data_IF_122554308706
#
_entry.id   IF_122554308706
#
_cell.length_a   1.000
_cell.length_b   1.000
_cell.length_c   1.000
_cell.angle_alpha   90.00
_cell.angle_beta   90.00
_cell.angle_gamma   90.00
#
_symmetry.space_group_name_H-M   'P 1'
#
loop_
_entity.id
_entity.type
_entity.pdbx_description
1 polymer ?
#
# COMPACT_ATOMS: atom_id res chain seq x y z
N UNK A 1 4.87 51.67 -33.55
CA UNK A 1 5.46 50.32 -33.07
C UNK A 1 4.51 50.17 -31.95
N UNK A 2 3.67 48.80 -31.97
CA UNK A 2 3.01 48.74 -30.69
C UNK A 2 3.24 47.46 -30.49
N UNK A 3 3.87 46.76 -29.68
CA UNK A 3 4.42 45.65 -28.89
C UNK A 3 3.88 44.77 -28.44
N UNK A 4 3.54 43.19 -28.70
CA UNK A 4 3.38 42.09 -28.41
C UNK A 4 3.81 41.64 -27.06
N UNK A 5 3.18 41.70 -25.81
CA UNK A 5 3.85 41.43 -25.15
C UNK A 5 2.67 39.98 -24.74
N UNK A 6 3.76 38.72 -24.94
CA UNK A 6 2.98 37.26 -24.55
C UNK A 6 3.64 36.95 -22.96
N UNK A 7 2.85 37.01 -22.70
CA UNK A 7 2.78 36.50 -21.08
C UNK A 7 2.35 34.60 -21.11
N UNK A 8 3.38 33.88 -20.73
CA UNK A 8 3.68 32.73 -20.55
C UNK A 8 2.99 32.15 -19.11
N UNK A 9 2.24 31.81 -19.18
CA UNK A 9 1.49 31.10 -17.36
C UNK A 9 2.18 29.82 -18.04
N UNK A 10 3.12 29.46 -16.74
CA UNK A 10 3.42 28.11 -16.30
C UNK A 10 2.51 27.84 -15.42
N UNK A 11 1.85 25.97 -15.93
CA UNK A 11 0.95 25.92 -14.86
C UNK A 11 1.84 24.83 -14.15
N UNK A 12 2.84 25.40 -12.80
CA UNK A 12 3.26 24.34 -11.78
C UNK A 12 1.85 23.34 -11.31
N UNK A 13 2.07 21.95 -12.29
CA UNK A 13 1.48 21.06 -11.82
C UNK A 13 2.04 20.23 -10.78
N UNK A 14 1.65 20.56 -9.11
CA UNK A 14 2.11 19.91 -7.77
C UNK A 14 1.64 18.75 -8.10
N UNK A 15 2.53 17.31 -8.00
CA UNK A 15 1.94 15.67 -7.70
C UNK A 15 2.15 15.94 -6.29
N UNK A 16 1.10 15.98 -6.04
CA UNK A 16 0.33 15.67 -4.29
C UNK A 16 1.05 14.30 -3.96
N UNK A 17 2.43 14.43 -2.90
CA UNK A 17 2.19 12.73 -2.27
C UNK A 17 1.43 12.77 -1.17
N UNK A 18 0.28 11.45 -1.83
CA UNK A 18 -0.73 11.13 -1.00
C UNK A 18 -0.30 10.27 0.40
N UNK A 19 -0.60 10.15 1.40
CA UNK A 19 -0.71 9.69 2.42
C UNK A 19 -1.87 8.28 2.53
N UNK A 20 -2.28 7.47 2.91
CA UNK A 20 -3.69 6.78 3.19
C UNK A 20 -3.10 5.93 4.21
N UNK A 21 -4.34 5.22 5.07
CA UNK A 21 -4.13 4.63 6.32
C UNK A 21 -5.61 3.38 6.39
N UNK A 22 -5.26 2.40 7.04
CA UNK A 22 -6.13 1.32 6.98
C UNK A 22 -6.53 1.68 8.79
N UNK A 23 -7.56 2.04 9.57
CA UNK A 23 -7.47 1.52 10.92
C UNK A 23 -7.73 0.36 11.55
N UNK A 24 -7.13 -0.29 11.88
CA UNK A 24 -7.42 -1.52 13.10
C UNK A 24 -7.53 -1.29 14.36
N UNK A 25 -8.03 -2.34 15.41
CA UNK A 25 -8.37 -1.88 16.60
C UNK A 25 -7.37 -0.96 17.55
N UNK A 26 -6.08 -1.83 17.34
CA UNK A 26 -4.71 -1.25 18.13
C UNK A 26 -3.47 -0.05 17.64
N UNK A 27 -3.87 -0.23 16.34
CA UNK A 27 -3.40 0.85 15.46
C UNK A 27 -3.79 0.59 13.91
N UNK A 28 -2.72 1.75 12.91
CA UNK A 28 -2.82 1.74 11.74
C UNK A 28 -1.77 0.80 10.73
N UNK A 29 -1.90 0.70 9.73
CA UNK A 29 -1.24 1.16 9.10
C UNK A 29 -1.00 2.45 8.01
N UNK A 30 0.06 2.70 8.17
CA UNK A 30 0.20 4.12 7.02
C UNK A 30 0.81 3.35 5.94
N UNK A 31 0.47 3.64 5.02
CA UNK A 31 0.85 4.00 3.49
C UNK A 31 1.26 5.66 3.33
N UNK A 32 2.72 5.70 2.84
CA UNK A 32 2.99 6.97 2.21
C UNK A 32 3.64 7.22 1.11
N UNK A 33 4.48 8.34 0.78
CA UNK A 33 4.94 8.72 -0.56
C UNK A 33 4.46 7.64 -1.72
N UNK A 34 3.14 8.11 -2.01
CA UNK A 34 2.75 7.17 -2.81
C UNK A 34 2.43 7.97 -3.93
N UNK A 35 2.20 8.04 -5.36
CA UNK A 35 1.23 8.31 -6.13
C UNK A 35 0.62 7.70 -6.78
N UNK A 36 -0.68 8.14 -7.49
CA UNK A 36 -1.57 7.35 -8.08
C UNK A 36 -1.94 5.61 -7.54
N UNK A 37 -1.96 5.31 -6.35
CA UNK A 37 -2.28 4.46 -5.40
C UNK A 37 -1.19 3.66 -5.09
N UNK A 38 -0.16 3.50 -5.73
CA UNK A 38 1.33 3.12 -5.01
C UNK A 38 2.41 3.85 -4.24
N UNK A 39 2.59 3.24 -3.53
CA UNK A 39 2.84 3.73 -2.33
C UNK A 39 4.41 2.91 -2.02
N UNK A 40 5.96 3.57 -1.85
CA UNK A 40 6.68 3.43 -1.42
C UNK A 40 7.20 2.88 -0.03
N UNK A 41 6.42 3.37 1.06
CA UNK A 41 6.46 3.25 2.31
C UNK A 41 5.04 2.74 2.97
N UNK A 42 5.63 1.92 3.97
CA UNK A 42 4.34 1.20 4.80
C UNK A 42 5.03 1.22 6.28
N UNK A 43 4.10 1.39 7.28
CA UNK A 43 4.55 1.36 8.25
C UNK A 43 2.97 1.09 9.32
N UNK A 44 3.14 0.45 10.19
CA UNK A 44 1.97 0.17 11.57
C UNK A 44 2.59 1.40 12.14
N UNK A 45 1.60 2.54 13.23
CA UNK A 45 1.53 2.94 13.79
C UNK A 45 0.36 2.25 15.11
N UNK A 46 1.50 2.09 16.31
CA UNK A 46 0.42 1.98 17.35
C UNK A 46 -0.31 3.36 18.07
N UNK A 47 -1.52 2.96 18.61
CA UNK A 47 -2.53 4.40 19.13
C UNK A 47 -1.66 4.51 20.26
N UNK A 48 -0.44 3.96 21.12
CA UNK A 48 0.19 4.76 21.74
C UNK A 48 1.32 6.26 21.06
N UNK A 49 1.21 5.91 19.60
CA UNK A 49 2.02 6.41 18.74
C UNK A 49 3.53 5.91 18.62
N UNK A 50 4.15 4.77 18.95
CA UNK A 50 5.13 3.79 18.27
C UNK A 50 5.05 3.41 17.23
N UNK A 51 6.18 3.43 16.23
CA UNK A 51 6.24 3.68 14.88
C UNK A 51 6.68 2.18 14.41
N UNK A 52 6.66 1.18 13.79
CA UNK A 52 7.04 -0.23 13.39
C UNK A 52 7.24 -0.15 12.18
N UNK A 53 8.25 -0.78 11.60
CA UNK A 53 8.63 -1.24 10.25
C UNK A 53 7.97 -2.41 9.65
N UNK A 54 7.46 -2.38 8.81
CA UNK A 54 6.52 -3.79 8.79
C UNK A 54 7.43 -4.70 7.94
N UNK A 55 7.60 -4.33 6.48
CA UNK A 55 8.48 -4.77 5.93
C UNK A 55 9.99 -3.77 5.56
N UNK A 56 10.40 -4.69 4.87
CA UNK A 56 11.77 -3.59 4.31
C UNK A 56 11.87 -3.06 3.15
N UNK A 57 12.71 -2.57 2.81
CA UNK A 57 12.67 -1.24 2.06
C UNK A 57 12.93 -1.71 0.41
N UNK A 58 12.62 -0.35 -0.81
CA UNK A 58 12.53 -1.20 -2.09
C UNK A 58 11.42 -2.16 -2.87
N UNK A 59 10.26 -2.04 -1.73
CA UNK A 59 9.25 -2.70 -1.94
C UNK A 59 8.15 -1.11 -2.31
N UNK A 60 7.07 -1.90 -3.33
CA UNK A 60 6.17 -0.87 -4.04
C UNK A 60 4.77 -1.58 -3.28
N UNK A 61 3.95 -0.48 -2.43
CA UNK A 61 2.74 -1.16 -1.84
C UNK A 61 1.56 -0.31 -2.67
N UNK A 62 0.53 -1.16 -3.19
CA UNK A 62 -0.48 -1.27 -4.19
C UNK A 62 -1.77 -0.92 -3.12
N UNK A 63 -2.31 0.31 -3.28
CA UNK A 63 -3.33 0.64 -1.87
C UNK A 63 -4.00 1.47 -2.66
N UNK A 64 -5.12 1.36 -3.07
CA UNK A 64 -6.41 2.07 -3.42
C UNK A 64 -7.82 2.30 -2.22
N UNK A 65 -7.74 3.26 -2.02
CA UNK A 65 -8.88 3.57 -0.89
C UNK A 65 -10.03 3.78 -1.45
N UNK A 66 -10.25 3.88 -2.78
CA UNK A 66 -11.53 3.82 -3.72
C UNK A 66 -12.18 2.01 -4.09
N UNK A 67 -11.15 1.01 -3.56
CA UNK A 67 -11.55 -0.12 -3.59
C UNK A 67 -11.29 -0.75 -1.80
N UNK A 68 -10.76 0.21 -1.29
CA UNK A 68 -10.56 -0.06 0.05
C UNK A 68 -11.70 -0.71 0.91
N UNK A 69 -12.78 -1.76 0.47
CA UNK A 69 -13.55 -2.25 1.47
C UNK A 69 -13.54 -3.84 2.01
N UNK A 70 -12.56 -4.48 1.09
CA UNK A 70 -11.85 -5.88 1.56
C UNK A 70 -10.58 -5.77 2.11
N UNK A 71 -9.87 -5.00 2.23
CA UNK A 71 -8.24 -5.85 2.57
C UNK A 71 -8.47 -5.86 4.04
N UNK A 72 -9.04 -5.01 5.18
CA UNK A 72 -9.52 -4.83 6.70
C UNK A 72 -10.42 -6.10 6.55
N UNK A 73 -9.91 -7.27 7.41
CA UNK A 73 -10.70 -8.29 8.39
C UNK A 73 -12.17 -7.45 8.91
N UNK A 74 -13.50 -7.84 8.70
CA UNK A 74 -14.33 -7.62 9.43
C UNK A 74 -14.23 -7.33 10.85
N UNK A 75 -13.50 -8.32 11.50
CA UNK A 75 -13.27 -7.42 13.02
C UNK A 75 -12.26 -6.46 13.00
N UNK A 76 -11.56 -6.59 12.13
CA UNK A 76 -10.08 -5.47 12.10
C UNK A 76 -9.03 -6.35 12.99
N UNK A 77 -8.98 -7.31 13.10
CA UNK A 77 -7.88 -8.55 13.16
C UNK A 77 -6.83 -8.41 12.36
N UNK A 78 -6.69 -8.53 11.36
CA UNK A 78 -6.05 -8.54 9.84
C UNK A 78 -6.16 -7.90 8.80
N UNK A 79 -5.17 -7.40 8.37
CA UNK A 79 -5.01 -6.77 7.30
C UNK A 79 -4.50 -7.42 6.07
N UNK A 80 -4.70 -6.85 4.54
CA UNK A 80 -4.42 -7.64 3.91
C UNK A 80 -3.17 -6.42 2.92
N UNK A 81 -1.74 -6.64 2.92
CA UNK A 81 -1.42 -5.48 2.39
C UNK A 81 -0.75 -6.58 1.25
N UNK A 82 -0.96 -5.84 -0.66
CA UNK A 82 -0.34 -6.14 -1.35
C UNK A 82 0.71 -5.22 -1.76
N UNK A 83 1.32 -5.91 -2.37
CA UNK A 83 2.60 -5.18 -2.82
C UNK A 83 3.70 -5.78 -3.60
N UNK A 84 4.61 -5.54 -4.13
CA UNK A 84 5.73 -5.91 -5.51
C UNK A 84 6.81 -5.53 -5.04
N UNK A 85 7.82 -6.30 -5.31
CA UNK A 85 8.89 -6.20 -5.48
C UNK A 85 9.71 -6.22 -6.53
N UNK A 86 11.14 -6.20 -7.04
CA UNK A 86 11.93 -6.20 -8.28
C UNK A 86 12.55 -7.51 -8.54
N UNK A 87 12.72 -8.35 -9.24
CA UNK A 87 12.70 -9.66 -9.83
C UNK A 87 13.25 -9.98 -10.99
N UNK A 88 14.11 -10.64 -11.10
CA UNK A 88 14.59 -11.42 -12.19
C UNK A 88 14.11 -12.46 -12.88
N UNK A 89 13.26 -12.72 -13.83
CA UNK A 89 13.03 -13.89 -14.61
C UNK A 89 13.90 -14.60 -15.27
N UNK A 90 13.48 -15.43 -16.24
CA UNK A 90 14.38 -16.88 -16.57
C UNK A 90 15.52 -16.47 -17.24
N UNK A 91 15.22 -15.16 -18.49
CA UNK A 91 16.11 -15.03 -19.71
C UNK A 91 16.66 -13.66 -18.91
N UNK A 92 16.88 -13.65 -17.61
CA UNK A 92 17.98 -12.22 -16.79
C UNK A 92 16.79 -10.88 -16.82
N UNK A 93 15.71 -11.13 -17.67
CA UNK A 93 14.88 -10.11 -17.99
C UNK A 93 14.38 -9.58 -16.60
N UNK A 94 14.35 -7.69 -16.25
CA UNK A 94 13.95 -7.57 -14.85
C UNK A 94 12.12 -7.73 -14.87
N UNK A 95 11.70 -8.11 -13.78
CA UNK A 95 9.99 -8.54 -13.65
C UNK A 95 9.93 -7.61 -12.25
N UNK A 96 8.47 -7.45 -12.54
CA UNK A 96 8.32 -7.32 -11.12
C UNK A 96 7.24 -8.37 -10.15
N UNK A 97 7.47 -9.41 -8.98
CA UNK A 97 7.31 -9.86 -8.83
C UNK A 97 5.94 -9.52 -7.51
N UNK A 98 4.76 -9.55 -7.47
CA UNK A 98 3.35 -9.65 -6.68
C UNK A 98 3.16 -10.20 -5.84
N UNK A 99 2.92 -10.15 -4.94
CA UNK A 99 2.75 -10.52 -3.46
C UNK A 99 1.76 -9.58 -2.44
N UNK A 100 1.16 -11.03 -1.48
CA UNK A 100 0.50 -10.35 -0.34
C UNK A 100 0.69 -10.58 0.93
N UNK A 101 0.40 -9.94 2.18
CA UNK A 101 0.83 -10.13 3.34
C UNK A 101 -0.49 -9.99 4.15
N UNK A 102 -0.19 -10.89 5.09
CA UNK A 102 -1.49 -10.62 5.83
C UNK A 102 -0.68 -10.18 6.98
N UNK A 103 -1.12 -9.10 7.90
CA UNK A 103 -0.62 -7.96 9.36
C UNK A 103 -1.60 -8.21 9.45
N UNK A 104 -1.53 -8.67 11.36
CA UNK A 104 -2.02 -8.51 12.33
C UNK A 104 -1.95 -7.32 12.94
N UNK A 105 -2.93 -6.79 13.09
CA UNK A 105 -3.67 -5.07 13.24
C UNK A 105 -3.72 -5.03 14.95
N UNK A 106 -3.10 -6.14 15.90
CA UNK A 106 -2.94 -5.93 17.49
C UNK A 106 -1.59 -5.32 17.32
N UNK A 107 -0.65 -5.54 17.03
CA UNK A 107 0.84 -5.58 16.99
C UNK A 107 1.73 -5.07 15.55
N UNK A 108 1.16 -5.64 14.39
CA UNK A 108 1.49 -4.84 12.99
C UNK A 108 2.17 -5.70 12.55
N UNK A 109 2.63 -7.28 13.05
CA UNK A 109 3.17 -8.02 12.34
C UNK A 109 2.88 -8.78 11.76
N UNK A 110 3.63 -9.20 10.33
CA UNK A 110 3.08 -9.78 9.12
C UNK A 110 3.22 -11.99 9.98
N UNK A 111 2.02 -12.09 9.43
CA UNK A 111 1.76 -13.62 9.82
C UNK A 111 1.49 -14.34 8.49
N UNK A 112 1.49 -13.92 7.67
CA UNK A 112 1.54 -14.69 6.42
C UNK A 112 2.38 -13.96 4.93
N UNK A 113 2.77 -14.51 3.45
CA UNK A 113 2.69 -14.19 2.84
C UNK A 113 2.66 -14.78 1.95
N UNK A 114 1.57 -14.68 0.55
CA UNK A 114 1.29 -15.58 -0.21
C UNK A 114 1.89 -14.57 -1.70
N UNK A 115 0.99 -15.37 -2.78
CA UNK A 115 1.42 -14.76 -3.99
C UNK A 115 0.39 -15.39 -4.99
N UNK A 116 -0.03 -15.16 -6.36
CA UNK A 116 -0.75 -15.50 -7.35
C UNK A 116 -2.36 -15.62 -6.69
N UNK A 117 -3.24 -16.51 -7.20
CA UNK A 117 -4.79 -16.20 -6.81
C UNK A 117 -4.81 -15.69 -5.51
N UNK A 118 -4.50 -16.23 -4.49
CA UNK A 118 -4.47 -16.00 -3.11
C UNK A 118 -4.48 -14.54 -2.92
N UNK A 119 -3.73 -13.74 -3.49
CA UNK A 119 -3.83 -12.25 -3.71
C UNK A 119 -5.08 -11.63 -4.02
N UNK A 120 -5.77 -11.79 -4.83
CA UNK A 120 -7.05 -11.58 -5.55
C UNK A 120 -8.25 -12.07 -4.79
N UNK A 121 -8.28 -12.83 -3.29
CA UNK A 121 -9.32 -13.12 -2.50
C UNK A 121 -10.42 -11.73 -1.71
N UNK A 122 -11.10 -12.40 -0.97
CA UNK A 122 -12.02 -11.64 -0.28
C UNK A 122 -12.30 -12.37 1.33
N UNK A 123 -12.78 -11.51 2.32
CA UNK A 123 -13.17 -12.09 3.74
C UNK A 123 -14.18 -12.28 3.77
N UNK A 124 -13.99 -13.97 3.68
CA UNK A 124 -15.10 -15.03 4.04
C UNK A 124 -15.40 -15.18 5.82
N UNK A 125 -15.90 -14.29 6.24
CA UNK A 125 -16.14 -13.86 7.69
C UNK A 125 -14.49 -13.10 8.52
N UNK A 126 -14.34 -13.07 9.80
CA UNK A 126 -13.18 -12.59 10.62
C UNK A 126 -11.96 -13.04 10.09
N UNK A 127 -11.78 -13.99 9.89
CA UNK A 127 -10.47 -14.83 9.89
C UNK A 127 -10.26 -15.19 8.27
N UNK A 128 -10.85 -15.27 8.17
CA UNK A 128 -11.01 -16.32 6.66
C UNK A 128 -10.70 -15.43 5.39
N UNK A 129 -9.60 -15.62 4.67
CA UNK A 129 -9.59 -15.42 3.41
C UNK A 129 -9.35 -15.99 2.50
N UNK A 130 -10.25 -15.85 1.21
CA UNK A 130 -10.05 -16.72 0.33
C UNK A 130 -10.57 -16.31 -1.15
N UNK A 131 -9.63 -16.89 -2.27
CA UNK A 131 -9.03 -16.71 -4.05
C UNK A 131 -10.71 -17.49 -4.19
#
# INVERSE_FOLDING_TARGET
>A
MRGLVLLFIFILVSTQLRAASVQGGSGSLVYSDGVDGNFNSLVYKTNSGGILRVFDEGLSFNYDSRYDAGNLSPDKTYSVVQFSESGVGVQQEPKKIYLCAFVRMSDGCVVNVESGEQCGGEWSGSERWSS
#
